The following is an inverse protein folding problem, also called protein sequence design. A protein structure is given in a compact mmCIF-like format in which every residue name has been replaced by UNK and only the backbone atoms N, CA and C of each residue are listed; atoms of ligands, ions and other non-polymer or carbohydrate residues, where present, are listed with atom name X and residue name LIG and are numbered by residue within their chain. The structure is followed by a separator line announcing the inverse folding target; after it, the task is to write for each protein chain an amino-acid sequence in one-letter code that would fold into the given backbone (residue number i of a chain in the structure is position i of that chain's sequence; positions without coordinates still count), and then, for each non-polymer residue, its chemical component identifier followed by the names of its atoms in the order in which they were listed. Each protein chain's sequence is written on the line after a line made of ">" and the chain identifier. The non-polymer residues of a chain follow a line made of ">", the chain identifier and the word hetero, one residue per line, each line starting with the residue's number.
data_IF_326914405717
#
_entry.id   IF_326914405717
#
_cell.length_a   1.000
_cell.length_b   1.000
_cell.length_c   1.000
_cell.angle_alpha   90.00
_cell.angle_beta   90.00
_cell.angle_gamma   90.00
#
_symmetry.space_group_name_H-M   'P 1'
#
loop_
_entity.id
_entity.type
_entity.pdbx_description
1 polymer ?
#
# COMPACT_ATOMS: atom_id res chain seq x y z
N UNK A 1 13.53 -43.71 -24.39
CA UNK A 1 14.23 -42.72 -23.43
C UNK A 1 13.26 -42.79 -22.35
N UNK A 2 13.22 -43.77 -21.32
CA UNK A 2 12.51 -43.84 -20.16
C UNK A 2 12.81 -42.34 -19.57
N UNK A 3 11.46 -41.81 -18.67
CA UNK A 3 11.63 -40.68 -17.80
C UNK A 3 12.13 -41.24 -16.68
N UNK A 4 13.09 -40.91 -15.94
CA UNK A 4 13.64 -40.93 -14.44
C UNK A 4 13.04 -40.32 -13.55
N UNK A 5 12.32 -41.88 -12.71
CA UNK A 5 11.69 -41.55 -11.43
C UNK A 5 12.49 -40.87 -10.19
N UNK A 6 11.86 -39.64 -10.00
CA UNK A 6 12.32 -38.95 -9.35
C UNK A 6 12.19 -39.45 -7.43
N UNK A 7 12.63 -39.70 -6.71
CA UNK A 7 12.60 -40.13 -5.60
C UNK A 7 12.04 -38.93 -4.70
N UNK A 8 10.50 -39.06 -4.04
CA UNK A 8 10.18 -37.91 -3.25
C UNK A 8 10.86 -38.57 -1.68
N UNK A 9 11.80 -37.39 -0.84
CA UNK A 9 12.22 -37.97 0.30
C UNK A 9 10.84 -37.60 1.36
N UNK A 10 10.60 -38.65 2.73
CA UNK A 10 9.48 -38.16 3.51
C UNK A 10 9.89 -36.65 4.32
N UNK A 11 9.40 -35.82 4.09
CA UNK A 11 9.24 -34.75 4.98
C UNK A 11 8.96 -34.93 6.82
N UNK A 12 9.74 -34.59 7.64
CA UNK A 12 9.33 -35.13 9.19
C UNK A 12 8.61 -33.81 9.76
N UNK A 13 7.52 -34.17 10.17
CA UNK A 13 6.69 -33.34 10.63
C UNK A 13 7.05 -32.39 12.27
N UNK A 14 7.40 -31.64 12.46
CA UNK A 14 7.63 -30.61 13.80
C UNK A 14 6.37 -30.09 14.27
N UNK A 15 6.55 -29.78 15.27
CA UNK A 15 5.04 -29.82 16.01
C UNK A 15 4.98 -28.15 16.16
N UNK A 16 3.97 -27.98 16.42
CA UNK A 16 3.70 -26.17 16.44
C UNK A 16 3.91 -25.83 18.03
N UNK A 17 5.12 -24.22 17.33
CA UNK A 17 5.36 -23.72 18.43
C UNK A 17 4.33 -22.72 18.90
N UNK A 18 4.46 -22.40 20.50
CA UNK A 18 2.97 -21.38 21.05
C UNK A 18 3.72 -20.30 20.79
N UNK A 19 2.78 -19.36 20.50
CA UNK A 19 2.48 -17.45 20.42
C UNK A 19 2.71 -17.45 21.83
N UNK A 20 3.20 -16.66 22.01
CA UNK A 20 3.65 -15.61 23.30
C UNK A 20 2.39 -14.67 23.07
N UNK A 21 1.71 -14.03 23.63
CA UNK A 21 0.59 -13.25 23.97
C UNK A 21 1.46 -12.11 24.98
N UNK A 22 2.07 -11.05 24.81
CA UNK A 22 2.60 -9.92 26.22
C UNK A 22 2.50 -8.97 25.37
N UNK A 23 2.45 -7.70 26.02
CA UNK A 23 2.64 -6.04 26.38
C UNK A 23 1.75 -5.44 25.68
N UNK A 24 0.70 -5.07 25.75
CA UNK A 24 0.15 -3.91 25.89
C UNK A 24 1.19 -2.56 26.79
N UNK A 25 1.74 -1.55 25.91
CA UNK A 25 2.35 -1.00 26.53
C UNK A 25 1.56 0.53 26.58
N UNK A 26 1.25 1.22 27.79
CA UNK A 26 0.82 2.48 28.17
C UNK A 26 1.92 3.59 27.77
N UNK A 27 0.73 4.37 27.35
CA UNK A 27 1.40 5.81 26.75
C UNK A 27 1.10 6.45 26.99
N UNK A 28 2.19 7.09 28.26
CA UNK A 28 1.54 8.24 29.36
C UNK A 28 1.53 9.89 28.19
N UNK A 29 0.58 10.21 27.86
CA UNK A 29 0.58 12.18 27.30
C UNK A 29 1.36 13.08 28.54
N UNK A 30 2.36 13.41 27.98
CA UNK A 30 2.85 14.85 28.01
C UNK A 30 2.29 15.87 27.96
N UNK A 31 1.63 16.82 29.05
CA UNK A 31 1.62 17.88 28.94
C UNK A 31 2.31 18.95 28.77
N UNK A 32 2.49 19.12 27.43
CA UNK A 32 2.90 20.41 27.02
C UNK A 32 2.69 21.89 27.53
N UNK A 33 2.85 22.38 28.13
CA UNK A 33 2.61 23.59 28.55
C UNK A 33 3.23 25.12 27.67
N UNK A 34 2.04 25.92 27.68
CA UNK A 34 2.06 27.06 26.32
C UNK A 34 2.87 28.32 27.35
N UNK A 35 3.43 28.91 27.16
CA UNK A 35 3.54 30.17 27.74
C UNK A 35 3.03 31.76 26.73
N UNK A 36 2.23 32.37 27.57
CA UNK A 36 1.75 33.63 27.60
C UNK A 36 2.77 34.26 27.26
N UNK A 37 3.06 34.62 26.21
CA UNK A 37 3.79 36.00 25.76
C UNK A 37 2.74 37.25 26.04
N UNK A 38 3.55 38.05 26.74
CA UNK A 38 2.73 39.81 26.48
C UNK A 38 2.40 40.34 25.63
N UNK A 39 0.93 41.02 25.43
CA UNK A 39 0.88 41.50 24.10
C UNK A 39 1.27 42.91 24.21
N UNK A 40 2.03 43.34 23.23
CA UNK A 40 2.37 44.64 23.00
C UNK A 40 1.55 45.62 22.46
N UNK A 41 1.46 46.72 22.99
CA UNK A 41 0.19 47.28 22.19
C UNK A 41 1.12 48.31 21.53
N UNK A 42 0.85 48.04 20.06
CA UNK A 42 1.33 48.98 19.07
C UNK A 42 0.97 51.01 19.50
N UNK A 43 1.58 51.49 19.46
CA UNK A 43 1.91 52.68 19.76
C UNK A 43 1.24 53.54 18.28
N UNK A 44 -0.01 54.32 18.63
CA UNK A 44 -0.48 54.66 17.98
C UNK A 44 0.20 56.20 17.49
N UNK A 45 0.66 56.24 16.25
CA UNK A 45 1.09 57.59 15.16
C UNK A 45 1.04 57.31 14.06
N UNK A 46 0.38 57.47 13.26
CA UNK A 46 0.35 57.74 11.70
C UNK A 46 -1.24 58.20 10.90
N UNK A 47 -1.58 59.44 11.84
CA UNK A 47 -3.09 60.04 11.44
C UNK A 47 -2.82 61.05 10.47
N UNK A 48 -2.64 61.19 9.49
CA UNK A 48 -2.58 61.77 7.82
C UNK A 48 -3.36 61.56 6.81
N UNK A 49 -4.12 62.29 6.89
CA UNK A 49 -4.64 62.71 5.64
C UNK A 49 -4.76 61.36 3.98
N UNK A 50 -6.58 61.00 4.95
CA UNK A 50 -6.77 60.14 3.62
C UNK A 50 -8.45 60.68 3.70
N UNK A 51 -7.95 61.78 2.19
CA UNK A 51 -9.27 62.63 1.83
C UNK A 51 -10.25 61.81 1.68
N UNK A 52 -11.75 61.98 2.20
CA UNK A 52 -13.21 61.59 1.99
C UNK A 52 -13.45 61.27 1.05
N UNK A 53 -12.61 60.25 0.04
CA UNK A 53 -13.31 59.83 -1.08
C UNK A 53 -15.08 58.13 -0.33
N UNK A 54 -15.90 58.93 -0.61
CA UNK A 54 -17.19 58.22 -0.61
C UNK A 54 -16.89 57.12 -1.29
N UNK A 55 -16.54 56.01 -0.74
CA UNK A 55 -16.40 54.72 -0.97
C UNK A 55 -18.56 54.15 -1.18
N UNK A 56 -18.87 54.03 -2.52
CA UNK A 56 -20.32 54.33 -2.96
C UNK A 56 -20.26 52.82 -2.25
N UNK A 57 -21.81 52.61 -1.20
CA UNK A 57 -22.10 51.20 -0.49
C UNK A 57 -22.23 50.08 -1.53
N UNK A 58 -22.46 49.73 -2.64
CA UNK A 58 -23.00 49.43 -4.00
C UNK A 58 -21.02 48.37 -4.15
N UNK A 59 -19.90 49.10 -4.17
CA UNK A 59 -18.92 48.33 -3.91
C UNK A 59 -18.69 47.24 -2.58
N UNK A 60 -19.23 47.66 -1.67
CA UNK A 60 -19.06 46.94 -0.37
C UNK A 60 -19.69 45.93 -0.58
N UNK A 61 -21.38 45.89 -1.26
CA UNK A 61 -22.22 44.74 -1.49
C UNK A 61 -21.36 43.61 -2.62
N UNK A 62 -20.68 44.49 -3.41
CA UNK A 62 -20.46 43.69 -4.87
C UNK A 62 -19.03 42.64 -4.08
N UNK A 63 -17.91 43.59 -3.29
CA UNK A 63 -17.40 42.54 -2.55
C UNK A 63 -17.31 41.96 -1.70
N UNK A 64 -18.43 41.23 -0.78
CA UNK A 64 -18.86 40.62 0.31
C UNK A 64 -19.51 39.74 -0.66
N UNK A 65 -20.55 39.41 -2.05
CA UNK A 65 -20.75 38.90 -2.94
C UNK A 65 -19.57 37.66 -3.83
N UNK A 66 -19.03 38.61 -3.94
CA UNK A 66 -17.66 37.77 -4.48
C UNK A 66 -17.26 36.77 -3.45
N UNK A 67 -16.78 37.95 -2.81
CA UNK A 67 -16.05 36.57 -0.92
C UNK A 67 -17.15 35.85 -1.19
N UNK A 68 -18.17 35.92 -0.86
CA UNK A 68 -18.78 34.00 -0.34
C UNK A 68 -18.85 33.37 -1.33
N UNK A 69 -19.35 33.74 -2.81
CA UNK A 69 -19.18 33.11 -3.64
C UNK A 69 -17.30 32.69 -3.67
N UNK A 70 -16.44 33.00 -4.17
CA UNK A 70 -15.42 32.23 -3.97
C UNK A 70 -14.79 31.48 -3.08
N UNK A 71 -15.14 31.82 -1.41
CA UNK A 71 -15.47 30.75 -0.21
C UNK A 71 -16.08 29.70 -0.39
N UNK A 72 -17.31 29.78 -0.72
CA UNK A 72 -18.01 28.53 -1.25
C UNK A 72 -17.33 27.71 -2.09
N UNK A 73 -16.70 27.93 -3.30
CA UNK A 73 -16.07 27.08 -4.37
C UNK A 73 -14.59 26.84 -3.59
N UNK A 74 -13.85 27.85 -2.55
CA UNK A 74 -12.53 27.27 -2.21
C UNK A 74 -13.23 25.78 -1.38
N UNK A 75 -14.14 26.08 -0.58
CA UNK A 75 -14.43 25.46 0.41
C UNK A 75 -14.81 23.87 0.02
N UNK A 76 -16.21 24.08 -0.90
CA UNK A 76 -16.06 23.00 -1.70
C UNK A 76 -14.90 22.18 -2.58
N UNK A 77 -14.17 22.71 -3.19
CA UNK A 77 -12.91 22.46 -3.14
C UNK A 77 -11.82 21.73 -2.83
N UNK A 78 -11.94 22.13 -1.38
CA UNK A 78 -11.68 21.56 -0.57
C UNK A 78 -11.97 20.51 0.22
N UNK A 79 -13.48 20.33 0.42
CA UNK A 79 -14.34 19.38 1.03
C UNK A 79 -14.49 18.22 0.35
N UNK A 80 -14.20 18.69 -1.10
CA UNK A 80 -14.49 17.75 -2.53
C UNK A 80 -12.83 16.82 -2.84
N UNK A 81 -11.99 17.85 -2.71
CA UNK A 81 -11.09 17.08 -2.47
C UNK A 81 -11.07 15.94 -1.43
N UNK A 82 -10.68 14.43 -2.14
CA UNK A 82 -10.86 13.45 -1.22
C UNK A 82 -9.51 13.82 0.10
N UNK A 83 -9.81 14.05 1.33
CA UNK A 83 -9.01 13.84 2.28
C UNK A 83 -8.98 12.22 2.08
N UNK A 84 -7.59 11.79 1.00
CA UNK A 84 -7.59 10.64 1.25
C UNK A 84 -7.04 10.10 2.92
N UNK A 85 -7.67 10.41 3.94
CA UNK A 85 -7.49 10.08 5.66
C UNK A 85 -8.12 9.55 5.95
N UNK A 86 -8.36 8.60 5.09
CA UNK A 86 -8.45 7.18 5.59
C UNK A 86 -8.33 5.74 4.43
N UNK A 87 -7.21 4.47 4.89
CA UNK A 87 -7.37 3.84 3.48
C UNK A 87 -8.55 2.94 4.22
N UNK A 88 -9.73 3.08 3.42
CA UNK A 88 -11.01 1.98 3.15
C UNK A 88 -10.59 0.83 2.60
N UNK A 89 -10.07 0.05 3.95
CA UNK A 89 -10.01 -1.50 3.96
C UNK A 89 -11.38 -2.39 3.70
N UNK A 90 -12.13 -1.60 3.52
CA UNK A 90 -13.58 -2.34 3.10
C UNK A 90 -13.66 -2.38 1.70
N UNK A 91 -12.67 -1.57 0.90
CA UNK A 91 -13.31 -1.73 -0.30
C UNK A 91 -12.38 -2.42 -1.61
N UNK A 92 -11.15 -2.99 -0.72
CA UNK A 92 -10.19 -3.58 -2.08
C UNK A 92 -10.73 -4.93 -2.79
N UNK A 93 -11.65 -5.61 -1.78
CA UNK A 93 -12.33 -6.87 -2.87
C UNK A 93 -13.20 -6.42 -3.40
N UNK A 94 -13.98 -6.77 -4.72
CA UNK A 94 -14.67 -6.23 -5.93
C UNK A 94 -16.24 -7.50 -5.06
N UNK A 95 -15.86 -8.40 -5.11
CA UNK A 95 -16.24 -9.67 -4.61
C UNK A 95 -16.21 -10.23 -2.72
N UNK A 96 -16.74 -10.61 -2.06
CA UNK A 96 -16.28 -11.78 -1.24
C UNK A 96 -15.72 -12.70 -1.63
N UNK A 97 -14.71 -13.25 -0.75
CA UNK A 97 -13.65 -14.49 -0.67
C UNK A 97 -15.11 -15.95 -0.97
N UNK A 98 -14.39 -16.59 -2.29
CA UNK A 98 -15.32 -17.66 -2.40
C UNK A 98 -16.46 -17.27 -3.44
N UNK A 99 -16.92 -15.87 -3.86
CA UNK A 99 -17.95 -15.38 -4.44
C UNK A 99 -17.92 -16.45 -5.91
N UNK A 100 -18.72 -16.78 -6.58
CA UNK A 100 -19.32 -17.83 -7.71
C UNK A 100 -18.66 -16.67 -8.35
N UNK A 101 -17.97 -17.42 -9.85
CA UNK A 101 -17.50 -16.89 -10.81
C UNK A 101 -18.32 -15.83 -11.46
N UNK A 102 -19.68 -16.78 -11.88
CA UNK A 102 -20.69 -15.62 -12.47
C UNK A 102 -20.94 -14.74 -11.79
N UNK A 103 -21.01 -14.75 -10.33
CA UNK A 103 -21.74 -13.38 -9.68
C UNK A 103 -20.86 -12.28 -9.16
N UNK A 104 -19.61 -12.30 -9.42
CA UNK A 104 -18.21 -11.58 -9.38
C UNK A 104 -18.03 -11.30 -10.95
N UNK A 105 -18.10 -12.10 -12.15
CA UNK A 105 -18.17 -11.29 -13.12
C UNK A 105 -19.44 -10.77 -13.55
N UNK A 106 -20.07 -10.53 -13.37
CA UNK A 106 -21.66 -9.60 -12.96
C UNK A 106 -21.34 -9.08 -12.31
N UNK A 107 -20.39 -8.04 -11.15
CA UNK A 107 -19.85 -7.29 -10.80
C UNK A 107 -19.26 -6.44 -11.47
N UNK A 108 -18.66 -6.83 -12.43
CA UNK A 108 -17.10 -6.50 -12.83
C UNK A 108 -16.32 -6.46 -12.29
N UNK A 109 -15.56 -7.23 -11.43
CA UNK A 109 -14.81 -8.06 -11.02
C UNK A 109 -13.88 -9.08 -11.83
N UNK A 110 -12.28 -8.96 -11.54
CA UNK A 110 -11.41 -9.65 -12.34
C UNK A 110 -10.61 -10.87 -11.45
N UNK A 111 -10.20 -11.22 -11.96
CA UNK A 111 -10.24 -12.56 -11.04
C UNK A 111 -8.52 -12.61 -11.17
N UNK A 112 -7.90 -12.79 -9.84
CA UNK A 112 -6.46 -12.98 -9.95
C UNK A 112 -6.06 -14.04 -9.49
N UNK A 113 -5.54 -15.14 -10.12
CA UNK A 113 -5.22 -16.09 -10.12
C UNK A 113 -3.78 -16.42 -8.83
N UNK A 114 -3.23 -15.17 -8.71
CA UNK A 114 -1.76 -15.15 -7.93
C UNK A 114 -2.79 -15.43 -6.21
N UNK A 115 -3.26 -14.08 -6.34
CA UNK A 115 -3.50 -13.91 -4.51
C UNK A 115 -4.76 -15.07 -4.46
N UNK A 116 -5.70 -15.22 -5.58
CA UNK A 116 -7.14 -15.98 -5.53
C UNK A 116 -8.05 -14.72 -5.38
N UNK A 117 -8.11 -13.57 -5.39
CA UNK A 117 -9.47 -13.01 -5.09
C UNK A 117 -9.69 -12.27 -6.41
N UNK A 118 -10.68 -11.10 -6.20
CA UNK A 118 -11.64 -10.40 -7.21
C UNK A 118 -11.19 -9.28 -7.06
N UNK A 119 -10.92 -8.75 -7.95
CA UNK A 119 -10.49 -6.92 -7.68
C UNK A 119 -11.22 -5.88 -8.57
N UNK A 120 -11.71 -4.79 -8.24
CA UNK A 120 -11.95 -3.91 -9.17
C UNK A 120 -11.13 -3.76 -10.40
N UNK A 121 -11.56 -3.43 -11.54
CA UNK A 121 -11.19 -3.21 -12.86
C UNK A 121 -9.33 -2.57 -12.62
N UNK A 122 -9.66 -1.68 -11.91
CA UNK A 122 -8.79 0.31 -12.12
C UNK A 122 -7.60 -1.13 -11.05
N UNK A 123 -7.48 -1.93 -10.59
CA UNK A 123 -6.53 -2.36 -9.11
C UNK A 123 -5.79 -3.80 -10.18
N UNK A 124 -6.82 -4.17 -11.30
CA UNK A 124 -6.71 -5.17 -11.87
C UNK A 124 -4.97 -4.84 -13.22
N UNK A 125 -6.30 -3.92 -13.88
CA UNK A 125 -6.23 -3.09 -15.31
C UNK A 125 -4.28 -2.66 -15.65
N UNK A 126 -4.24 -1.99 -14.43
CA UNK A 126 -2.49 -1.26 -14.39
C UNK A 126 -1.58 -1.92 -15.14
N UNK A 127 -0.68 -1.42 -16.04
CA UNK A 127 0.51 -1.98 -16.68
C UNK A 127 1.32 -2.80 -16.21
N UNK A 128 1.80 -2.39 -14.62
CA UNK A 128 2.35 -2.65 -13.47
C UNK A 128 1.79 -4.31 -13.35
N UNK A 129 0.67 -4.21 -12.69
CA UNK A 129 -0.33 -5.23 -12.30
C UNK A 129 -0.23 -6.48 -13.74
N UNK A 130 -0.23 -6.01 -14.57
CA UNK A 130 -0.39 -7.11 -15.53
C UNK A 130 1.00 -7.68 -15.90
N UNK A 131 1.98 -6.74 -16.04
CA UNK A 131 3.40 -7.06 -16.08
C UNK A 131 3.64 -8.40 -14.95
N UNK A 132 3.38 -7.94 -13.91
CA UNK A 132 3.67 -8.82 -12.71
C UNK A 132 2.91 -10.27 -12.93
N UNK A 133 1.50 -10.17 -13.07
CA UNK A 133 1.27 -11.43 -13.17
C UNK A 133 0.94 -12.39 -14.66
N UNK A 134 1.59 -11.68 -15.16
CA UNK A 134 2.14 -11.79 -16.48
C UNK A 134 3.50 -13.28 -16.41
N UNK A 135 4.07 -12.28 -15.70
CA UNK A 135 6.08 -12.95 -14.66
C UNK A 135 5.61 -14.14 -13.65
N UNK A 136 4.65 -14.07 -13.11
CA UNK A 136 4.13 -15.40 -12.17
C UNK A 136 3.52 -16.34 -12.85
N UNK A 137 2.82 -15.80 -14.22
CA UNK A 137 2.46 -16.90 -14.58
C UNK A 137 3.02 -17.82 -15.59
N UNK A 138 3.76 -17.26 -15.92
CA UNK A 138 5.10 -17.84 -16.92
C UNK A 138 6.19 -18.37 -16.50
N UNK A 139 5.90 -18.65 -14.62
CA UNK A 139 6.88 -19.97 -14.07
C UNK A 139 5.97 -21.28 -13.99
N UNK A 140 4.66 -21.45 -14.27
CA UNK A 140 3.84 -22.34 -14.06
C UNK A 140 3.50 -23.07 -13.06
N UNK A 141 2.59 -23.00 -12.28
CA UNK A 141 2.25 -23.48 -10.99
C UNK A 141 0.84 -24.60 -10.97
N UNK A 142 1.42 -25.88 -10.34
CA UNK A 142 0.51 -27.24 -11.23
C UNK A 142 -0.47 -26.65 -9.72
N UNK A 143 -1.62 -27.07 -9.53
CA UNK A 143 -2.67 -27.02 -8.76
C UNK A 143 -3.76 -27.87 -8.64
N UNK A 144 -3.98 -28.63 -7.62
CA UNK A 144 -5.11 -29.43 -7.43
C UNK A 144 -6.10 -29.29 -6.51
N UNK A 145 -7.15 -29.83 -6.88
CA UNK A 145 -8.65 -29.87 -5.27
C UNK A 145 -8.64 -30.76 -4.39
N UNK A 146 -7.10 -31.92 -4.10
CA UNK A 146 -6.93 -32.48 -3.29
C UNK A 146 -5.27 -32.45 -2.99
N UNK A 147 -4.89 -32.95 -1.71
CA UNK A 147 -3.67 -32.83 -1.35
C UNK A 147 -2.32 -33.90 -1.82
N UNK A 148 -3.36 -35.01 -2.11
CA UNK A 148 -2.34 -35.95 -3.20
C UNK A 148 -1.92 -35.88 -4.31
N UNK A 149 -2.74 -34.38 -4.78
CA UNK A 149 -2.07 -33.84 -6.09
C UNK A 149 -2.61 -34.83 -7.14
N UNK A 150 -3.83 -35.26 -6.78
CA UNK A 150 -4.81 -36.48 -8.04
C UNK A 150 -5.82 -35.55 -8.86
N UNK A 151 -6.40 -34.42 -8.82
CA UNK A 151 -7.31 -33.88 -9.10
C UNK A 151 -6.61 -32.62 -9.98
N UNK A 152 -5.88 -32.36 -10.81
CA UNK A 152 -5.39 -31.20 -11.38
C UNK A 152 -6.47 -30.32 -11.82
N UNK A 153 -6.13 -29.02 -11.35
CA UNK A 153 -7.27 -27.70 -11.55
C UNK A 153 -6.42 -27.15 -12.82
N UNK A 154 -7.03 -26.32 -13.48
CA UNK A 154 -6.46 -25.43 -14.91
C UNK A 154 -6.49 -24.14 -13.79
N UNK A 155 -5.31 -23.63 -13.58
CA UNK A 155 -4.73 -22.27 -12.71
C UNK A 155 -5.90 -21.02 -13.06
N UNK A 156 -5.93 -20.88 -14.35
CA UNK A 156 -6.74 -19.87 -15.04
C UNK A 156 -8.53 -20.14 -14.48
N UNK A 157 -9.06 -21.16 -14.25
CA UNK A 157 -10.35 -21.14 -13.85
C UNK A 157 -11.04 -20.80 -12.21
N UNK A 158 -11.50 -19.61 -12.32
CA UNK A 158 -12.32 -18.83 -11.41
C UNK A 158 -13.13 -19.74 -10.32
N UNK A 159 -13.55 -20.95 -11.04
CA UNK A 159 -14.89 -22.11 -10.45
C UNK A 159 -13.86 -22.89 -9.45
N UNK A 160 -12.87 -22.75 -9.12
CA UNK A 160 -12.20 -23.06 -7.90
C UNK A 160 -11.44 -22.32 -6.71
N UNK A 161 -12.16 -21.69 -5.83
CA UNK A 161 -12.23 -20.59 -4.85
C UNK A 161 -10.83 -21.05 -4.12
N UNK A 162 -11.09 -22.40 -4.01
CA UNK A 162 -9.31 -22.74 -3.04
C UNK A 162 -8.63 -23.72 -4.36
N UNK A 163 -7.72 -24.14 -3.72
CA UNK A 163 -7.18 -25.33 -4.29
C UNK A 163 -5.80 -25.57 -3.02
N UNK A 164 -5.15 -27.02 -3.36
CA UNK A 164 -4.00 -26.91 -2.92
C UNK A 164 -2.76 -26.82 -3.88
N UNK A 165 -1.82 -26.49 -3.41
CA UNK A 165 -0.31 -25.72 -4.14
C UNK A 165 0.32 -26.47 -3.58
N UNK A 166 2.01 -26.42 -4.00
CA UNK A 166 2.87 -26.62 -3.85
C UNK A 166 3.59 -25.71 -2.68
N UNK A 167 4.57 -26.45 -1.90
CA UNK A 167 5.26 -25.53 -0.93
C UNK A 167 6.27 -24.39 -1.42
N UNK A 168 6.46 -24.75 -3.12
CA UNK A 168 7.16 -23.51 -3.99
C UNK A 168 6.43 -23.08 -4.13
N UNK A 169 4.91 -23.00 -4.51
CA UNK A 169 4.54 -22.10 -5.20
C UNK A 169 3.52 -20.99 -4.11
N UNK A 170 3.21 -22.40 -2.81
CA UNK A 170 2.80 -20.44 -1.56
C UNK A 170 4.12 -19.69 -1.64
N UNK A 171 5.58 -20.56 -1.25
CA UNK A 171 6.41 -19.31 -0.83
C UNK A 171 6.20 -17.60 -2.10
N UNK A 172 6.00 -18.73 -3.37
CA UNK A 172 6.35 -17.76 -4.76
C UNK A 172 5.03 -16.45 -4.48
N UNK A 173 4.01 -16.70 -4.16
CA UNK A 173 2.52 -16.30 -4.04
C UNK A 173 3.06 -15.19 -2.83
N UNK A 174 3.59 -15.54 -1.76
CA UNK A 174 3.69 -14.86 -0.62
C UNK A 174 4.54 -13.72 -1.02
N UNK A 175 5.73 -13.88 -1.62
CA UNK A 175 6.53 -13.06 -3.09
C UNK A 175 5.65 -11.86 -3.69
N UNK A 176 5.05 -12.64 -3.91
CA UNK A 176 3.79 -12.04 -5.34
C UNK A 176 3.08 -11.05 -4.11
N UNK A 177 2.45 -11.40 -3.14
CA UNK A 177 1.29 -10.91 -2.02
C UNK A 177 2.27 -9.24 -1.74
N UNK A 178 3.16 -9.81 -1.21
CA UNK A 178 3.87 -8.13 -0.79
C UNK A 178 4.45 -7.59 -1.89
N UNK A 179 4.70 -7.79 -3.12
CA UNK A 179 5.08 -7.38 -4.41
C UNK A 179 3.97 -6.21 -4.47
N UNK A 180 2.70 -7.29 -4.83
CA UNK A 180 1.41 -6.28 -5.28
C UNK A 180 0.65 -5.48 -4.12
N UNK A 181 1.18 -5.47 -2.69
CA UNK A 181 1.18 -4.61 -1.73
C UNK A 181 1.76 -3.23 -2.04
N UNK A 182 2.92 -3.63 -2.16
CA UNK A 182 3.48 -2.22 -2.65
C UNK A 182 3.37 -1.62 -3.48
N UNK A 183 3.24 -2.14 -4.67
CA UNK A 183 2.65 -1.43 -6.20
C UNK A 183 1.16 -1.04 -6.05
N UNK A 184 0.17 -1.63 -5.09
CA UNK A 184 -0.98 -0.91 -4.76
C UNK A 184 -0.69 0.48 -3.93
N UNK A 185 0.32 0.29 -3.02
CA UNK A 185 -0.09 1.74 -2.02
C UNK A 185 0.88 2.61 -2.58
N UNK A 186 1.51 2.47 -3.92
CA UNK A 186 2.46 3.78 -4.42
C UNK A 186 1.24 3.93 -5.67
N UNK A 187 0.15 3.19 -5.75
CA UNK A 187 -0.56 3.66 -7.20
C UNK A 187 -1.95 4.32 -5.60
N UNK A 188 -1.98 4.46 -4.38
CA UNK A 188 -2.95 5.01 -3.88
C UNK A 188 -3.76 4.20 -3.24
N UNK A 189 -3.75 2.38 -3.61
CA UNK A 189 -4.97 2.11 -3.80
C UNK A 189 -4.85 1.37 -1.96
N UNK A 190 -5.94 1.00 -1.33
CA UNK A 190 -5.80 0.01 -0.17
C UNK A 190 -4.98 -1.06 -0.68
N UNK A 191 -4.46 -2.15 0.66
CA UNK A 191 -4.04 -3.26 0.10
C UNK A 191 -4.45 -4.40 -0.17
N UNK A 192 -3.96 -5.58 -1.24
CA UNK A 192 -5.22 -6.56 -1.34
C UNK A 192 -5.42 -7.48 0.17
N UNK A 193 -4.79 -7.30 0.81
CA UNK A 193 -4.93 -8.10 1.95
C UNK A 193 -4.91 -7.10 3.45
N UNK A 194 -5.29 -8.40 4.55
CA UNK A 194 -5.57 -7.53 5.85
C UNK A 194 -3.72 -7.59 6.33
N UNK A 195 -3.18 -6.99 7.37
CA UNK A 195 -1.83 -7.05 8.27
C UNK A 195 -1.69 -8.09 8.41
N UNK A 196 -2.39 -8.65 9.08
CA UNK A 196 -2.03 -10.19 9.52
C UNK A 196 -1.43 -11.10 8.46
N UNK A 197 -2.23 -10.79 6.91
CA UNK A 197 -1.88 -11.74 6.12
C UNK A 197 -0.46 -11.77 5.22
N UNK A 198 -0.04 -9.97 5.59
CA UNK A 198 1.11 -9.57 5.25
C UNK A 198 2.03 -10.35 5.83
N UNK A 199 1.84 -10.60 7.66
CA UNK A 199 2.75 -10.87 8.74
C UNK A 199 2.80 -12.30 8.81
N UNK A 200 1.77 -13.26 7.98
CA UNK A 200 1.86 -14.21 7.47
C UNK A 200 2.65 -14.88 6.17
N UNK A 201 2.86 -14.01 5.56
CA UNK A 201 3.84 -14.03 4.22
C UNK A 201 5.16 -13.86 4.77
N UNK A 202 5.50 -12.72 5.26
CA UNK A 202 6.63 -12.76 5.41
C UNK A 202 7.23 -13.31 6.92
N UNK A 203 6.62 -13.69 7.57
CA UNK A 203 6.97 -14.88 8.63
C UNK A 203 7.04 -16.02 8.20
N UNK A 204 6.35 -16.54 6.76
CA UNK A 204 6.95 -17.74 6.28
C UNK A 204 8.37 -18.03 5.68
N UNK A 205 8.34 -16.94 5.08
CA UNK A 205 9.45 -16.74 3.84
C UNK A 205 10.75 -16.31 4.79
N UNK A 206 10.80 -15.98 5.63
CA UNK A 206 11.46 -15.99 6.64
C UNK A 206 12.03 -17.21 7.61
N UNK A 207 11.14 -17.84 7.92
CA UNK A 207 11.13 -19.63 8.37
C UNK A 207 11.60 -20.41 6.63
N UNK A 208 11.25 -20.24 5.70
CA UNK A 208 12.16 -20.89 4.80
C UNK A 208 13.89 -20.31 4.91
N UNK A 209 13.99 -19.43 4.89
CA UNK A 209 15.15 -18.80 5.33
C UNK A 209 16.20 -19.76 6.48
N UNK A 210 15.87 -19.22 7.79
CA UNK A 210 16.10 -19.84 8.95
C UNK A 210 15.74 -21.60 8.69
N UNK A 211 15.31 -21.97 8.10
CA UNK A 211 15.34 -23.58 8.06
C UNK A 211 16.19 -24.53 6.95
N UNK A 212 16.25 -23.72 5.83
CA UNK A 212 17.30 -23.23 4.75
C UNK A 212 18.30 -22.56 4.71
N UNK A 213 19.32 -21.93 5.36
CA UNK A 213 19.90 -20.77 5.50
C UNK A 213 21.01 -20.80 3.91
N UNK A 214 21.26 -20.17 2.91
CA UNK A 214 21.81 -19.95 2.42
C UNK A 214 23.28 -20.15 2.72
N UNK A 215 24.37 -20.60 2.28
CA UNK A 215 25.42 -20.92 2.60
C UNK A 215 26.27 -19.36 3.04
N UNK A 216 25.94 -18.77 2.27
CA UNK A 216 26.41 -17.03 2.53
C UNK A 216 25.52 -16.14 2.93
N UNK A 217 24.53 -16.58 3.75
CA UNK A 217 23.27 -15.92 4.91
C UNK A 217 23.90 -14.98 5.55
N UNK A 218 24.71 -15.37 6.39
CA UNK A 218 25.62 -14.67 7.46
C UNK A 218 26.81 -13.24 6.48
N UNK A 219 27.11 -13.22 5.38
CA UNK A 219 28.02 -12.54 4.30
C UNK A 219 27.22 -11.43 4.35
N UNK A 220 28.42 -10.06 4.80
CA UNK A 220 27.64 -8.90 4.71
C UNK A 220 27.42 -8.17 3.50
N UNK A 221 26.25 -8.19 2.75
CA UNK A 221 25.99 -7.98 1.48
C UNK A 221 25.43 -7.00 1.34
N UNK A 222 24.64 -5.80 2.39
CA UNK A 222 24.39 -4.81 2.08
C UNK A 222 25.11 -3.74 2.50
N UNK A 223 25.24 -2.38 2.23
CA UNK A 223 25.84 -1.50 2.63
C UNK A 223 24.59 -0.39 3.03
N UNK A 224 23.89 -0.49 4.26
CA UNK A 224 23.27 0.82 4.37
C UNK A 224 23.06 1.66 4.84
N UNK A 225 22.60 3.16 4.37
CA UNK A 225 23.11 4.28 4.48
C UNK A 225 22.31 4.78 5.61
N UNK A 226 22.88 4.80 7.18
CA UNK A 226 22.19 5.54 8.06
C UNK A 226 22.41 6.66 8.17
N UNK A 227 21.69 7.55 8.55
CA UNK A 227 21.08 9.00 8.39
C UNK A 227 22.38 9.38 9.78
N UNK A 228 23.39 10.94 9.66
CA UNK A 228 24.47 10.77 10.24
C UNK A 228 23.93 10.98 11.43
N UNK A 229 22.36 11.64 11.33
CA UNK A 229 21.26 12.12 12.74
C UNK A 229 19.99 11.29 12.48
N UNK A 230 19.68 10.57 13.40
CA UNK A 230 18.19 9.98 13.70
C UNK A 230 17.10 11.41 13.90
N UNK A 231 17.37 12.24 14.59
CA UNK A 231 16.70 13.62 14.74
C UNK A 231 16.01 14.15 13.17
N UNK A 232 17.15 14.04 11.96
CA UNK A 232 16.15 14.06 10.84
C UNK A 232 16.66 12.84 9.97
N UNK A 233 16.05 12.09 10.29
CA UNK A 233 15.07 11.14 9.25
C UNK A 233 15.22 11.83 8.09
N UNK A 234 15.24 11.26 6.97
CA UNK A 234 15.07 11.72 5.75
C UNK A 234 13.08 11.78 5.35
N UNK A 235 12.68 12.93 6.19
CA UNK A 235 11.62 13.31 6.25
C UNK A 235 11.36 13.89 4.97
N UNK A 236 10.91 13.52 3.43
CA UNK A 236 10.90 14.22 2.42
C UNK A 236 9.19 15.07 3.05
N UNK A 237 9.13 16.16 3.79
CA UNK A 237 8.20 17.33 3.28
C UNK A 237 8.13 17.07 2.60
N UNK A 238 6.78 17.24 2.23
CA UNK A 238 5.70 17.57 0.40
C UNK A 238 6.54 19.03 0.35
N UNK A 239 7.44 19.91 1.06
CA UNK A 239 7.95 21.38 0.75
C UNK A 239 8.72 21.38 0.42
N UNK A 240 9.99 20.36 0.64
CA UNK A 240 11.45 19.82 0.35
C UNK A 240 11.51 19.66 -0.73
N UNK A 241 10.43 18.77 -1.86
CA UNK A 241 10.34 19.08 -3.12
C UNK A 241 10.76 20.26 -3.79
N UNK A 242 11.43 20.14 -4.33
CA UNK A 242 11.76 21.48 -5.08
C UNK A 242 10.75 21.12 -6.62
N UNK A 243 9.78 22.10 -6.64
CA UNK A 243 8.58 22.50 -7.69
C UNK A 243 8.67 22.10 -8.98
N UNK A 244 10.58 22.38 -9.44
CA UNK A 244 10.75 21.53 -10.64
C UNK A 244 10.60 20.09 -11.37
N UNK A 245 10.31 19.42 -9.67
CA UNK A 245 10.10 17.81 -10.27
C UNK A 245 9.01 17.46 -10.64
N UNK A 246 8.09 18.38 -10.46
CA UNK A 246 6.51 18.18 -10.88
C UNK A 246 6.38 18.43 -12.39
N UNK A 247 7.21 18.96 -12.83
CA UNK A 247 6.97 19.28 -14.32
C UNK A 247 7.49 18.62 -15.53
N UNK A 248 8.38 17.86 -15.02
CA UNK A 248 9.28 17.23 -16.19
C UNK A 248 8.88 15.50 -16.29
N UNK A 249 8.32 14.58 -15.54
CA UNK A 249 7.34 13.55 -15.36
C UNK A 249 8.78 12.01 -15.83
N UNK A 250 10.01 12.73 -15.57
CA UNK A 250 11.35 11.81 -16.60
C UNK A 250 11.66 11.10 -15.03
N UNK A 251 10.83 10.41 -14.96
CA UNK A 251 11.56 8.73 -14.30
C UNK A 251 12.91 8.20 -14.61
N UNK A 252 14.07 8.92 -13.31
CA UNK A 252 15.27 8.77 -13.04
C UNK A 252 14.90 7.57 -12.87
N UNK A 253 15.59 6.75 -14.17
CA UNK A 253 16.00 5.31 -14.21
C UNK A 253 17.67 5.28 -12.93
N UNK A 254 16.78 3.63 -12.16
CA UNK A 254 17.79 3.02 -11.37
C UNK A 254 18.93 3.88 -11.04
N UNK A 255 19.19 3.84 -9.72
CA UNK A 255 20.21 3.37 -8.93
C UNK A 255 19.96 1.97 -8.14
N UNK A 256 20.48 1.17 -9.13
CA UNK A 256 20.56 -0.32 -9.11
C UNK A 256 21.29 -0.27 -7.21
N UNK A 257 20.58 -0.80 -6.32
CA UNK A 257 21.16 -1.11 -5.37
C UNK A 257 21.94 -2.51 -4.92
N UNK A 258 23.53 -1.97 -5.93
CA UNK A 258 24.00 -3.02 -5.79
C UNK A 258 24.97 -3.42 -4.28
#
# INVERSE_FOLDING_TARGET
>A
MSPARGGYMPVRSEGPMPLSSDESDESKTEEHGYEILPFTRPSRSLAEHVAGGTVPLWLFSMTSVTFTILTFFLLRAVISSPAHSGYDFSGYLCAPRGAPADVAVARGCFWDTFSNYWFHKERYDSDEMQALMREFTAMFWPRFLDKEAQHPIDVLDPSHPWAWVSKKEHYWHCGYALIQTHLWLEQGFDPPGTFSHTKHCVMMLLEVIESHPPPDLMDISANLSIPADPKHWPLVSPDSLPLKYIETGELINGHECA
#
